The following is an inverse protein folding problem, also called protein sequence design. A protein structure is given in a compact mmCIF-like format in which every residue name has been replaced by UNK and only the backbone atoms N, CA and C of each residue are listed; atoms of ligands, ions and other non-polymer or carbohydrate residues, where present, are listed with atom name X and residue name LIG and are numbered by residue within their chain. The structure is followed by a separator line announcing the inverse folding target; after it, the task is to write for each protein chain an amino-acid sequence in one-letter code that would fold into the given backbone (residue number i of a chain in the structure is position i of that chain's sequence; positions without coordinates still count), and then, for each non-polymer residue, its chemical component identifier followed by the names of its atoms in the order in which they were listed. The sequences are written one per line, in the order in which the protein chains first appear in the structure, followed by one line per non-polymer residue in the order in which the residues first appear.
data_IF_778242489734
#
_entry.id   IF_778242489734
#
_cell.length_a   1.000
_cell.length_b   1.000
_cell.length_c   1.000
_cell.angle_alpha   90.00
_cell.angle_beta   90.00
_cell.angle_gamma   90.00
#
_symmetry.space_group_name_H-M   'P 1'
#
loop_
_entity.id
_entity.type
_entity.pdbx_description
1 polymer ?
#
# COMPACT_ATOMS: atom_id res chain seq x y z
N UNK A 1 8.27 2.88 -11.93
CA UNK A 1 7.46 3.08 -11.06
C UNK A 1 7.91 3.43 -9.53
N UNK A 2 7.92 4.26 -8.99
CA UNK A 2 8.52 4.87 -7.37
C UNK A 2 7.44 4.25 -6.53
N UNK A 3 8.43 3.57 -5.91
CA UNK A 3 7.58 2.85 -3.99
C UNK A 3 8.46 3.52 -3.27
N UNK A 4 8.19 3.52 -2.14
CA UNK A 4 8.90 3.94 -0.64
C UNK A 4 7.90 3.28 0.48
N UNK A 5 8.48 2.99 1.77
CA UNK A 5 8.25 2.31 2.52
C UNK A 5 7.76 3.44 4.14
N UNK A 6 5.71 3.31 4.45
CA UNK A 6 5.76 3.99 4.93
C UNK A 6 5.63 3.52 6.37
N UNK A 7 5.48 3.79 8.17
CA UNK A 7 5.29 3.55 8.98
C UNK A 7 3.95 3.96 9.84
N UNK A 8 2.80 2.65 9.90
CA UNK A 8 1.65 3.23 10.03
C UNK A 8 1.41 2.89 11.34
N UNK A 9 0.58 3.11 12.33
CA UNK A 9 -0.22 2.42 13.14
C UNK A 9 0.83 2.74 14.59
N UNK A 10 0.39 2.20 16.22
CA UNK A 10 1.28 2.28 17.35
C UNK A 10 0.71 0.60 17.76
N UNK A 11 1.71 -0.25 17.53
CA UNK A 11 2.73 -0.35 17.08
C UNK A 11 3.32 -0.50 16.04
N UNK A 12 4.27 0.53 15.20
CA UNK A 12 4.61 0.76 13.90
C UNK A 12 4.35 -0.31 13.07
N UNK A 13 4.01 -0.20 11.75
CA UNK A 13 3.57 -1.39 10.93
C UNK A 13 4.00 -0.84 9.47
N UNK A 14 5.51 -1.52 8.71
CA UNK A 14 5.76 -0.95 7.55
C UNK A 14 4.97 -1.76 6.55
N UNK A 15 4.97 0.00 5.48
CA UNK A 15 3.54 -0.23 4.60
C UNK A 15 4.48 -0.27 3.01
N UNK A 16 4.87 -0.71 2.12
CA UNK A 16 5.00 -0.52 1.07
C UNK A 16 3.91 0.35 -0.21
N UNK A 17 3.79 1.77 -0.41
CA UNK A 17 3.75 2.44 -0.82
C UNK A 17 3.61 3.06 -2.34
N UNK A 18 2.74 3.28 -3.21
CA UNK A 18 3.12 4.04 -5.06
C UNK A 18 3.74 5.57 -4.29
N UNK A 19 4.28 5.68 -4.84
CA UNK A 19 4.45 7.57 -4.71
C UNK A 19 3.70 7.80 -6.13
N UNK A 20 2.36 8.55 -6.22
CA UNK A 20 1.79 9.35 -7.23
C UNK A 20 1.54 10.78 -6.60
N UNK A 21 2.32 11.55 -7.46
CA UNK A 21 1.75 12.82 -7.14
C UNK A 21 0.18 13.57 -8.15
N UNK A 22 -0.44 12.57 -8.67
CA UNK A 22 -1.39 13.23 -8.97
C UNK A 22 -2.89 12.96 -8.57
N UNK A 23 -2.43 12.65 -7.49
CA UNK A 23 -3.60 12.35 -6.17
C UNK A 23 -3.19 13.13 -4.78
N UNK A 24 -4.70 13.24 -4.05
CA UNK A 24 -4.16 13.80 -2.99
C UNK A 24 -4.41 12.89 -1.57
N UNK A 25 -4.90 11.64 -2.13
CA UNK A 25 -5.37 10.46 -1.36
C UNK A 25 -4.31 9.59 -0.75
N UNK A 26 -4.20 8.87 0.65
CA UNK A 26 -3.28 7.59 0.60
C UNK A 26 -4.45 6.79 1.38
N UNK A 27 -3.94 5.65 0.31
CA UNK A 27 -4.76 4.21 1.05
C UNK A 27 -3.48 3.23 1.47
N UNK A 28 -4.22 2.36 1.91
CA UNK A 28 -3.30 0.85 2.56
C UNK A 28 -4.69 0.03 2.02
N UNK A 29 -4.28 -1.55 2.13
CA UNK A 29 -5.08 -2.20 2.02
C UNK A 29 -4.99 -2.99 3.64
N UNK A 30 -6.10 -3.09 3.86
CA UNK A 30 -6.10 -3.70 5.39
C UNK A 30 -6.46 -5.30 5.58
N UNK A 31 -6.34 -5.84 6.49
CA UNK A 31 -6.65 -7.53 7.13
C UNK A 31 -7.49 -7.04 8.26
N UNK A 32 -8.52 -8.69 8.39
CA UNK A 32 -8.80 -9.51 7.24
C UNK A 32 -9.30 -8.20 5.28
N UNK A 33 -8.66 -8.74 4.32
CA UNK A 33 -9.03 -8.83 3.04
C UNK A 33 -9.95 -10.01 2.92
N UNK A 34 -11.07 -10.13 2.68
CA UNK A 34 -12.12 -11.12 1.66
C UNK A 34 -11.79 -11.00 -0.06
N UNK A 35 -10.84 -12.35 -0.57
CA UNK A 35 -11.07 -11.97 -2.16
C UNK A 35 -9.95 -11.16 -2.46
N UNK A 36 -8.95 -10.83 -1.68
CA UNK A 36 -8.09 -9.81 -2.45
C UNK A 36 -6.94 -10.56 -2.98
N UNK A 37 -6.26 -10.10 -3.90
CA UNK A 37 -5.37 -10.78 -4.45
C UNK A 37 -4.00 -11.05 -3.61
N UNK A 38 -3.37 -11.98 -3.42
CA UNK A 38 -2.40 -12.28 -2.54
C UNK A 38 -1.09 -11.87 -2.90
N UNK A 39 -0.91 -11.12 -4.74
CA UNK A 39 0.24 -10.28 -5.37
C UNK A 39 -0.12 -9.17 -5.90
N UNK A 40 -0.03 -8.32 -5.78
CA UNK A 40 0.02 -7.16 -7.00
C UNK A 40 -0.14 -7.60 -8.18
N UNK A 41 -1.53 -7.66 -8.38
CA UNK A 41 -1.29 -7.79 -10.44
C UNK A 41 -1.08 -6.55 -11.50
N UNK A 42 -0.28 -6.28 -10.96
CA UNK A 42 1.21 -4.47 -11.62
C UNK A 42 2.31 -5.88 -12.45
N UNK A 43 1.81 -6.72 -13.11
CA UNK A 43 2.37 -7.16 -14.45
C UNK A 43 2.73 -5.72 -15.49
N UNK A 44 3.69 -5.75 -15.42
CA UNK A 44 4.25 -4.16 -16.40
C UNK A 44 3.75 -4.63 -17.92
#
# INVERSE_FOLDING_TARGET
LYYTTVKLGNPPVDYHVQIDTGSDILWVTCNPCSGCPSSSGLSS
#
